data_IF_023367508731
#
_entry.id   IF_023367508731
#
_cell.length_a   1.000
_cell.length_b   1.000
_cell.length_c   1.000
_cell.angle_alpha   90.00
_cell.angle_beta   90.00
_cell.angle_gamma   90.00
#
_symmetry.space_group_name_H-M   'P 1'
#
loop_
_entity.id
_entity.type
_entity.pdbx_description
1 polymer ?
#
# COMPACT_ATOMS: atom_id res chain seq x y z
N UNK A 1 -0.21 19.52 -5.58
CA UNK A 1 -0.71 18.39 -5.54
C UNK A 1 -2.23 18.28 -5.79
N UNK A 2 -2.74 17.23 -6.93
CA UNK A 2 -3.97 17.37 -7.24
C UNK A 2 -5.00 15.85 -6.50
N UNK A 3 -5.70 15.98 -5.72
CA UNK A 3 -6.21 14.90 -5.55
C UNK A 3 -7.95 14.53 -6.37
N UNK A 4 -7.89 14.25 -7.28
CA UNK A 4 -8.32 14.04 -8.67
C UNK A 4 -8.96 12.48 -8.07
N UNK A 5 -7.99 11.47 -8.08
CA UNK A 5 -8.84 10.18 -8.73
C UNK A 5 -9.50 9.64 -6.84
N UNK A 6 -10.57 9.04 -7.57
CA UNK A 6 -11.19 8.07 -6.50
C UNK A 6 -10.81 7.21 -5.75
N UNK A 7 -11.10 6.99 -4.35
CA UNK A 7 -10.84 5.57 -4.06
C UNK A 7 -11.93 5.34 -3.07
N UNK A 8 -12.76 4.40 -3.65
CA UNK A 8 -13.73 3.76 -2.55
C UNK A 8 -13.27 2.91 -1.29
N UNK A 9 -13.09 2.66 -0.59
CA UNK A 9 -12.66 1.73 0.45
C UNK A 9 -14.29 1.40 1.36
N UNK A 10 -14.15 -0.16 1.94
CA UNK A 10 -14.77 -0.73 2.84
C UNK A 10 -13.96 -1.30 4.08
N UNK A 11 -14.28 -0.56 5.21
CA UNK A 11 -14.05 -0.53 6.51
C UNK A 11 -14.21 -1.80 7.41
N UNK A 12 -14.15 -2.39 8.19
CA UNK A 12 -14.74 -3.12 9.35
C UNK A 12 -16.01 -3.65 9.44
N UNK A 13 -16.20 -2.90 9.46
CA UNK A 13 -17.87 -2.94 9.71
C UNK A 13 -18.87 -3.36 8.33
N UNK A 14 -18.20 -2.96 7.28
CA UNK A 14 -19.05 -3.05 5.97
C UNK A 14 -19.07 -1.58 5.62
N UNK A 15 -18.87 -0.49 5.89
CA UNK A 15 -19.32 1.16 5.35
C UNK A 15 -18.13 1.15 4.65
N UNK A 16 -18.99 1.28 3.36
CA UNK A 16 -18.15 2.45 1.92
C UNK A 16 -17.58 3.99 2.50
N UNK A 17 -16.67 4.03 2.55
CA UNK A 17 -16.13 5.38 2.78
C UNK A 17 -15.39 6.06 1.26
N UNK A 18 -15.16 7.22 0.81
CA UNK A 18 -15.16 7.87 -0.06
C UNK A 18 -13.94 8.86 0.37
N UNK A 19 -12.37 8.53 -0.42
CA UNK A 19 -11.49 9.04 -0.24
C UNK A 19 -10.57 9.54 -1.81
N UNK A 20 -10.28 10.72 -1.77
CA UNK A 20 -9.42 11.01 -2.71
C UNK A 20 -8.36 10.51 -2.67
N UNK A 21 -7.25 10.55 -3.88
CA UNK A 21 -6.03 9.94 -3.96
C UNK A 21 -5.09 11.25 -5.19
N UNK A 22 -4.12 11.51 -4.71
CA UNK A 22 -3.00 11.63 -5.86
C UNK A 22 -2.24 10.79 -6.06
N UNK A 23 -1.16 10.64 -7.24
CA UNK A 23 -0.04 10.03 -7.27
C UNK A 23 1.17 10.62 -7.96
N UNK A 24 2.19 10.43 -7.51
CA UNK A 24 3.71 11.07 -8.14
C UNK A 24 5.03 10.10 -8.06
N UNK A 25 5.32 10.16 -9.47
CA UNK A 25 6.43 9.34 -9.44
C UNK A 25 7.78 10.35 -8.35
N UNK A 26 8.47 9.62 -8.01
CA UNK A 26 9.80 10.07 -7.09
C UNK A 26 10.89 8.80 -7.31
N UNK A 27 12.12 8.81 -6.61
CA UNK A 27 13.10 7.85 -6.70
C UNK A 27 13.35 7.60 -5.38
N UNK A 28 13.78 6.22 -5.03
CA UNK A 28 14.23 5.66 -4.09
C UNK A 28 15.58 4.54 -4.32
N UNK A 29 16.49 4.62 -4.17
CA UNK A 29 17.65 3.32 -3.95
C UNK A 29 17.63 3.30 -5.32
N UNK A 30 17.87 4.28 -6.26
CA UNK A 30 17.83 4.74 -7.56
C UNK A 30 16.62 3.27 -8.39
N UNK A 31 15.37 3.74 -7.85
CA UNK A 31 14.42 2.67 -8.39
C UNK A 31 13.61 4.07 -8.14
N UNK A 32 12.08 3.74 -9.37
CA UNK A 32 10.93 4.35 -9.72
C UNK A 32 10.57 4.05 -7.94
N UNK A 33 9.66 4.85 -7.52
CA UNK A 33 9.13 5.15 -6.63
C UNK A 33 7.85 5.61 -6.41
N UNK A 34 6.77 5.59 -6.59
CA UNK A 34 5.52 5.67 -7.03
C UNK A 34 4.69 6.09 -5.08
N UNK A 35 4.34 7.29 -4.97
CA UNK A 35 4.20 7.95 -4.35
C UNK A 35 2.04 8.44 -3.88
N UNK A 36 1.59 7.29 -3.65
CA UNK A 36 0.20 7.57 -3.23
C UNK A 36 -0.19 8.12 -2.26
N UNK A 37 -0.89 10.03 -2.51
CA UNK A 37 -1.15 10.65 -1.03
C UNK A 37 -2.45 10.21 -1.47
N UNK A 38 -3.43 10.02 0.04
CA UNK A 38 -5.16 10.05 -0.07
C UNK A 38 -5.71 11.20 0.86
N UNK A 39 -6.73 11.47 1.01
CA UNK A 39 -6.99 12.88 1.86
C UNK A 39 -8.81 12.25 1.64
N UNK A 40 -9.50 12.58 2.90
CA UNK A 40 -10.85 12.43 2.85
C UNK A 40 -11.07 13.42 1.59
N UNK A 41 -12.77 12.67 1.10
CA UNK A 41 -13.10 13.32 0.12
C UNK A 41 -13.73 15.01 0.31
N UNK A 42 -13.96 15.30 1.21
CA UNK A 42 -14.27 16.33 1.97
C UNK A 42 -12.53 17.65 2.46
N UNK A 43 -11.67 16.80 1.95
CA UNK A 43 -10.59 17.51 1.92
C UNK A 43 -10.54 18.60 3.17
N UNK A 44 -10.94 18.00 4.17
CA UNK A 44 -10.82 18.61 5.96
C UNK A 44 -10.00 17.89 6.60
N UNK A 45 -8.93 16.94 6.07
CA UNK A 45 -7.67 16.55 7.13
C UNK A 45 -6.76 17.36 7.12
N UNK A 46 -5.58 17.64 8.18
CA UNK A 46 -4.34 18.65 8.13
C UNK A 46 -3.45 17.75 7.63
N UNK A 47 -3.63 16.25 7.12
CA UNK A 47 -2.16 15.46 6.87
C UNK A 47 -3.05 14.24 5.93
N UNK A 48 -2.54 13.71 5.11
CA UNK A 48 -2.68 13.05 4.21
C UNK A 48 -2.03 11.43 4.61
N UNK A 49 -2.59 10.67 4.64
CA UNK A 49 -2.46 8.69 4.37
C UNK A 49 -1.41 8.68 3.18
N UNK A 50 -0.08 8.33 3.57
CA UNK A 50 1.00 8.00 2.21
C UNK A 50 1.37 6.96 2.04
N UNK A 51 1.53 6.09 1.23
CA UNK A 51 1.60 4.68 0.62
C UNK A 51 2.31 4.82 -0.67
N UNK A 52 3.42 4.01 -0.89
CA UNK A 52 4.39 3.98 -1.74
C UNK A 52 4.79 2.46 -2.12
N UNK A 53 5.11 2.49 -3.69
CA UNK A 53 5.41 1.41 -4.19
C UNK A 53 7.01 1.75 -4.68
N UNK A 54 8.12 0.60 -4.56
CA UNK A 54 9.11 1.24 -5.21
C UNK A 54 9.37 0.25 -6.41
N UNK A 55 9.50 0.21 -7.73
CA UNK A 55 9.40 -0.24 -8.59
C UNK A 55 11.16 -1.94 -8.31
N UNK A 56 10.94 -2.63 -8.09
CA UNK A 56 11.84 -3.17 -8.20
C UNK A 56 12.83 -4.39 -9.36
N UNK A 57 11.37 -4.63 -10.09
CA UNK A 57 11.47 -4.89 -11.60
C UNK A 57 10.66 -4.40 -12.26
N UNK A 58 10.36 -4.64 -13.60
CA UNK A 58 9.47 -4.06 -14.87
C UNK A 58 7.85 -4.61 -14.63
N UNK A 59 8.02 -5.94 -13.77
CA UNK A 59 6.77 -6.51 -13.19
C UNK A 59 6.27 -6.70 -11.78
N UNK A 60 7.23 -6.01 -11.11
CA UNK A 60 7.32 -6.21 -9.62
C UNK A 60 6.87 -4.73 -8.63
N UNK A 61 6.46 -4.31 -7.71
CA UNK A 61 6.30 -3.66 -7.06
C UNK A 61 6.26 -4.00 -5.53
N UNK A 62 7.37 -3.04 -5.15
CA UNK A 62 7.22 -3.75 -3.45
C UNK A 62 6.74 -2.16 -2.61
N UNK A 63 5.76 -2.56 -1.68
CA UNK A 63 5.53 -1.19 -0.94
C UNK A 63 6.25 -1.17 -0.29
N UNK A 64 6.50 -0.20 0.31
CA UNK A 64 7.76 0.51 1.37
C UNK A 64 7.22 1.73 1.81
N UNK A 65 6.30 2.39 1.82
CA UNK A 65 5.56 3.27 3.02
C UNK A 65 4.18 2.87 2.91
N UNK A 66 3.70 2.55 4.26
CA UNK A 66 2.29 2.52 4.80
C UNK A 66 1.63 3.56 6.03
N UNK A 67 1.86 4.97 5.69
CA UNK A 67 1.54 5.93 6.44
C UNK A 67 0.27 6.46 7.13
N UNK A 68 -0.22 6.45 8.05
CA UNK A 68 -1.66 6.82 8.31
C UNK A 68 -1.58 8.04 9.04
N UNK A 69 -0.25 8.69 9.68
CA UNK A 69 0.05 9.56 10.56
C UNK A 69 -0.24 9.47 11.88
N UNK A 70 -0.65 8.57 11.90
CA UNK A 70 -2.04 8.20 13.35
C UNK A 70 -3.40 8.98 13.59
N UNK A 71 -3.87 9.17 12.79
CA UNK A 71 -4.87 10.23 12.04
C UNK A 71 -6.09 9.51 12.16
N UNK A 72 -7.13 9.87 12.74
CA UNK A 72 -8.10 8.71 12.88
C UNK A 72 -9.03 8.56 11.81
N UNK A 73 -9.07 9.94 10.83
CA UNK A 73 -9.78 9.81 9.37
C UNK A 73 -9.44 8.41 8.56
N UNK A 74 -8.37 8.07 8.74
CA UNK A 74 -7.81 6.76 7.90
C UNK A 74 -7.55 5.52 8.71
N UNK A 75 -7.56 5.52 10.16
CA UNK A 75 -7.62 4.08 11.18
C UNK A 75 -8.91 3.38 10.74
N UNK A 76 -8.55 1.87 10.03
CA UNK A 76 -9.27 1.23 9.87
C UNK A 76 -10.77 1.13 8.84
N UNK A 77 -9.99 2.32 7.89
CA UNK A 77 -11.08 2.80 6.78
C UNK A 77 -10.90 1.75 5.82
N UNK A 78 -10.07 0.82 5.53
CA UNK A 78 -10.09 0.25 4.29
C UNK A 78 -9.13 0.60 3.19
N UNK A 79 -8.27 1.53 3.65
CA UNK A 79 -7.38 2.45 2.59
C UNK A 79 -6.43 1.40 1.95
N UNK A 80 -5.52 0.81 3.42
CA UNK A 80 -4.04 0.23 2.51
C UNK A 80 -4.67 -1.24 2.00
N UNK A 81 -5.65 -1.80 1.84
CA UNK A 81 -6.19 -3.23 1.62
C UNK A 81 -6.43 -2.57 -0.05
N UNK A 82 -6.99 -1.39 -0.31
CA UNK A 82 -7.83 -0.68 -1.71
C UNK A 82 -6.89 -0.22 -2.37
N UNK A 83 -5.39 0.39 -1.49
CA UNK A 83 -4.50 1.10 -2.43
C UNK A 83 -3.78 -0.19 -2.78
N UNK A 84 -3.94 -1.50 -2.38
CA UNK A 84 -2.97 -2.51 -2.86
C UNK A 84 -3.20 -2.84 -4.44
N UNK A 85 -4.55 -2.76 -4.51
CA UNK A 85 -5.42 -3.20 -5.57
C UNK A 85 -5.39 -2.11 -6.67
N UNK A 86 -5.21 -0.61 -6.20
CA UNK A 86 -5.62 0.58 -6.70
C UNK A 86 -3.78 0.76 -7.70
N UNK A 87 -2.95 0.07 -6.63
CA UNK A 87 -1.48 0.43 -7.13
C UNK A 87 -1.19 -0.89 -8.28
N UNK A 88 -1.54 -2.02 -7.74
CA UNK A 88 -1.44 -3.00 -8.71
C UNK A 88 -2.07 -2.91 -10.14
N UNK A 89 -3.32 -2.26 -10.85
CA UNK A 89 -4.00 -1.94 -11.74
C UNK A 89 -2.86 -0.35 -11.94
N UNK A 90 -3.00 0.36 -11.66
CA UNK A 90 -2.35 1.97 -12.21
C UNK A 90 -0.75 1.66 -12.38
N UNK A 91 -0.10 0.76 -11.98
CA UNK A 91 1.22 0.90 -12.07
C UNK A 91 1.75 -0.48 -13.00
N UNK A 92 0.21 -1.27 -13.23
CA UNK A 92 0.16 -2.70 -13.76
C UNK A 92 1.77 -3.57 -13.70
N UNK A 93 1.64 -3.92 -11.78
CA UNK A 93 2.79 -4.65 -11.55
C UNK A 93 2.21 -5.59 -10.36
N UNK A 94 2.91 -6.54 -10.02
CA UNK A 94 2.50 -7.48 -8.74
C UNK A 94 3.10 -6.93 -7.90
N UNK A 95 2.13 -6.94 -6.51
CA UNK A 95 2.36 -6.00 -5.22
C UNK A 95 2.47 -6.42 -4.37
N UNK A 96 4.08 -6.84 -3.95
CA UNK A 96 4.67 -7.26 -2.59
C UNK A 96 5.02 -6.62 -1.84
N UNK A 97 4.91 -7.55 -0.48
CA UNK A 97 5.71 -6.61 1.14
C UNK A 97 7.19 -6.46 0.69
N UNK A 98 7.61 -5.49 1.72
CA UNK A 98 8.54 -5.39 2.55
C UNK A 98 8.90 -6.68 3.20
N UNK A 99 10.05 -7.40 3.08
CA UNK A 99 10.64 -8.72 4.27
C UNK A 99 11.04 -7.99 5.15
N UNK A 100 11.49 -8.82 6.06
CA UNK A 100 12.06 -8.57 7.49
C UNK A 100 13.40 -9.97 7.48
N UNK A 101 13.33 -10.44 6.18
CA UNK A 101 14.12 -11.60 5.88
C UNK A 101 15.43 -10.47 5.40
N UNK A 102 16.52 -11.01 5.97
CA UNK A 102 18.08 -9.93 5.11
C UNK A 102 17.86 -10.67 4.20
N UNK A 103 18.65 -11.53 3.92
CA UNK A 103 18.69 -12.07 2.45
C UNK A 103 17.68 -12.13 1.05
N UNK A 104 16.39 -11.79 1.84
CA UNK A 104 15.24 -11.39 1.13
C UNK A 104 14.90 -10.25 0.54
N UNK A 105 15.94 -9.10 0.87
CA UNK A 105 15.70 -7.95 0.61
C UNK A 105 16.41 -7.01 -0.29
N UNK A 106 15.05 -6.60 -1.27
CA UNK A 106 15.42 -5.55 -2.75
C UNK A 106 16.01 -4.39 -2.48
N UNK A 107 15.55 -3.76 -1.56
CA UNK A 107 16.01 -2.62 -0.97
C UNK A 107 17.01 -2.29 0.15
N UNK A 108 17.83 -1.71 0.33
CA UNK A 108 18.51 -1.24 1.93
C UNK A 108 17.85 -0.79 2.67
N UNK A 109 16.97 0.43 2.79
CA UNK A 109 15.77 0.58 3.67
C UNK A 109 14.74 -0.24 3.65
N UNK A 110 14.28 -1.46 3.80
CA UNK A 110 12.99 -2.20 3.77
C UNK A 110 13.11 -2.94 5.01
N UNK A 111 11.78 -2.78 5.34
CA UNK A 111 11.91 -3.33 6.51
C UNK A 111 10.06 -3.71 6.87
N UNK A 112 9.08 -3.91 7.58
CA UNK A 112 7.59 -4.80 7.45
C UNK A 112 7.15 -4.14 9.17
N UNK A 113 6.63 -3.36 9.56
CA UNK A 113 6.44 -3.29 10.89
C UNK A 113 5.21 -4.78 11.22
N UNK A 114 4.55 -4.72 12.49
CA UNK A 114 3.44 -5.40 12.65
C UNK A 114 2.08 -4.81 12.19
N UNK A 115 1.52 -3.71 12.40
CA UNK A 115 0.67 -3.57 11.86
C UNK A 115 0.24 -3.48 10.58
N UNK A 116 1.79 -3.25 9.69
CA UNK A 116 1.56 -3.81 8.28
C UNK A 116 1.23 -5.15 7.51
N UNK A 117 2.11 -5.96 8.69
CA UNK A 117 1.73 -7.86 8.70
C UNK A 117 0.34 -8.11 8.77
N UNK A 118 -0.38 -7.35 9.98
CA UNK A 118 -1.88 -7.78 9.79
C UNK A 118 -2.49 -7.32 9.07
N UNK A 119 -1.80 -6.21 8.11
CA UNK A 119 -2.57 -5.57 6.55
C UNK A 119 -2.94 -7.19 6.20
N UNK A 120 -1.67 -7.60 5.67
CA UNK A 120 -1.48 -8.82 5.07
C UNK A 120 -1.85 -9.95 4.87
N UNK A 121 -1.67 -10.11 6.59
CA UNK A 121 -2.46 -11.62 6.74
C UNK A 121 -4.28 -11.46 6.60
N UNK A 122 -4.73 -10.41 6.67
CA UNK A 122 -5.56 -10.19 6.53
C UNK A 122 -6.13 -10.41 4.56
N UNK A 123 -5.45 -9.92 3.92
CA UNK A 123 -5.33 -10.44 2.92
C UNK A 123 -5.20 -11.89 2.20
N UNK A 124 -4.28 -12.64 2.90
CA UNK A 124 -4.04 -13.53 2.98
C UNK A 124 -5.13 -14.37 3.42
N UNK A 125 -5.86 -14.22 4.58
CA UNK A 125 -7.42 -14.96 5.15
C UNK A 125 -8.44 -14.40 4.24
N UNK A 126 -8.38 -13.48 3.21
CA UNK A 126 -9.31 -13.26 1.99
C UNK A 126 -8.84 -13.96 0.69
N UNK A 127 -8.19 -14.54 1.00
CA UNK A 127 -7.57 -15.65 -0.40
C UNK A 127 -7.23 -14.59 -1.45
N UNK A 128 -6.90 -13.74 -1.39
CA UNK A 128 -5.64 -12.17 -1.74
C UNK A 128 -4.95 -11.89 -1.82
N UNK A 129 -4.08 -12.65 -1.04
CA UNK A 129 -2.59 -12.88 -1.14
C UNK A 129 -1.52 -14.34 -0.75
N UNK A 130 -0.82 -14.13 -0.94
CA UNK A 130 0.12 -15.14 -1.02
C UNK A 130 1.05 -14.82 -0.07
N UNK A 131 1.50 -16.18 1.03
CA UNK A 131 2.49 -15.81 1.60
C UNK A 131 3.83 -16.65 1.64
N UNK A 132 4.98 -16.43 1.43
CA UNK A 132 6.16 -17.49 1.21
C UNK A 132 6.96 -17.04 2.18
N UNK A 133 6.68 -18.05 3.43
CA UNK A 133 6.93 -18.21 4.56
C UNK A 133 8.94 -18.48 4.64
N UNK A 134 9.28 -18.98 3.65
CA UNK A 134 10.93 -18.77 3.36
C UNK A 134 11.53 -17.34 3.45
N UNK A 135 11.06 -16.63 2.60
CA UNK A 135 11.59 -15.18 2.23
C UNK A 135 11.02 -13.92 2.97
N UNK A 136 9.43 -14.48 3.40
CA UNK A 136 8.50 -13.55 4.58
C UNK A 136 8.63 -12.19 3.76
N UNK A 137 7.68 -12.97 2.18
CA UNK A 137 7.12 -12.05 1.56
C UNK A 137 5.78 -12.12 1.43
N UNK A 138 4.78 -11.48 1.10
CA UNK A 138 3.33 -11.90 0.49
C UNK A 138 3.53 -10.86 -0.57
N UNK A 139 2.36 -11.82 -1.63
CA UNK A 139 1.93 -11.23 -3.03
C UNK A 139 0.59 -10.74 -2.79
N UNK A 140 0.26 -9.97 -3.30
CA UNK A 140 -1.15 -9.75 -3.69
C UNK A 140 -1.59 -10.10 -5.08
N UNK A 141 -2.57 -11.12 -4.70
CA UNK A 141 -3.60 -11.58 -6.12
C UNK A 141 -4.07 -10.84 -6.76
N UNK A 142 -3.34 -10.61 -8.34
CA UNK A 142 -4.44 -9.08 -8.87
C UNK A 142 -5.96 -10.21 -9.27
N UNK A 143 -6.60 -9.34 -8.97
CA UNK A 143 -7.89 -10.26 -9.46
C UNK A 143 -8.72 -9.09 -10.27
#
# INVERSE_FOLDING_TARGET
>A
MNFENKLICTDSDGNENEFLYSIEESEENSHVKWVFRVMPADLKATDWYEFAVTKIDDSTGKITVMNNRNMIQYKGKGITEKLIDEASKVLDVTIISSTNVSDAKSLSTEWRTEPATKIWERLKSKGTALHDEQRDIYTYLKK
#
